data_IF_955854119876
#
_entry.id   IF_955854119876
#
_cell.length_a   1.000
_cell.length_b   1.000
_cell.length_c   1.000
_cell.angle_alpha   90.00
_cell.angle_beta   90.00
_cell.angle_gamma   90.00
#
_symmetry.space_group_name_H-M   'P 1'
#
loop_
_entity.id
_entity.type
_entity.pdbx_description
1 polymer ?
#
# COMPACT_ATOMS: atom_id res chain seq x y z
N UNK A 1 27.42 4.31 59.29
CA UNK A 1 27.37 3.38 58.31
C UNK A 1 27.48 3.03 56.76
N UNK A 2 28.09 2.35 56.15
CA UNK A 2 28.77 2.73 55.12
C UNK A 2 28.07 1.07 53.98
N UNK A 3 27.42 1.36 53.40
CA UNK A 3 27.01 0.13 52.81
C UNK A 3 27.77 -0.61 51.37
N UNK A 4 27.88 -2.04 51.89
CA UNK A 4 28.98 -2.87 51.58
C UNK A 4 28.65 -3.12 50.10
N UNK A 5 29.61 -2.65 49.96
CA UNK A 5 30.00 -2.65 48.22
C UNK A 5 29.44 -3.96 47.13
N UNK A 6 29.29 -4.63 48.08
CA UNK A 6 28.88 -5.95 47.21
C UNK A 6 27.52 -6.18 46.68
N UNK A 7 26.83 -5.58 48.21
CA UNK A 7 25.33 -5.24 46.88
C UNK A 7 24.72 -3.95 46.41
N UNK A 8 25.42 -3.27 46.77
CA UNK A 8 25.41 -2.69 45.23
C UNK A 8 25.91 -2.82 44.07
N UNK A 9 26.94 -3.58 43.88
CA UNK A 9 27.04 -4.35 42.76
C UNK A 9 26.22 -5.28 42.08
N UNK A 10 25.67 -6.21 42.76
CA UNK A 10 24.68 -7.32 43.09
C UNK A 10 23.32 -6.26 42.37
N UNK A 11 22.93 -5.31 42.67
CA UNK A 11 21.93 -4.88 42.53
C UNK A 11 21.73 -3.64 41.09
N UNK A 12 23.53 -3.17 40.94
CA UNK A 12 23.60 -2.83 39.13
C UNK A 12 23.32 -4.25 38.23
N UNK A 13 23.82 -5.38 39.11
CA UNK A 13 23.84 -6.02 37.96
C UNK A 13 22.32 -6.88 37.60
N UNK A 14 21.20 -6.88 38.62
CA UNK A 14 20.12 -6.93 38.34
C UNK A 14 19.15 -5.72 37.86
N UNK A 15 19.81 -4.85 37.79
CA UNK A 15 18.89 -3.90 36.83
C UNK A 15 19.62 -3.37 35.50
N UNK A 16 20.95 -4.12 35.51
CA UNK A 16 21.71 -4.25 33.62
C UNK A 16 20.85 -5.18 33.33
N UNK A 17 20.35 -6.56 33.97
CA UNK A 17 20.26 -8.01 33.33
C UNK A 17 18.23 -7.44 32.62
N UNK A 18 17.34 -6.79 33.45
CA UNK A 18 16.31 -6.57 33.14
C UNK A 18 16.04 -5.27 32.21
N UNK A 19 17.49 -4.66 32.30
CA UNK A 19 17.62 -3.43 30.98
C UNK A 19 17.91 -4.42 29.93
N UNK A 20 18.53 -5.54 29.37
CA UNK A 20 18.57 -5.89 28.66
C UNK A 20 17.15 -7.13 28.04
N UNK A 21 16.66 -7.94 28.66
CA UNK A 21 15.15 -8.27 28.52
C UNK A 21 14.11 -6.90 27.92
N UNK A 22 14.28 -6.07 28.53
CA UNK A 22 13.46 -5.13 27.92
C UNK A 22 14.66 -4.55 26.63
N UNK A 23 15.24 -4.95 26.24
CA UNK A 23 16.05 -4.37 25.25
C UNK A 23 15.04 -4.52 23.75
N UNK A 24 14.58 -3.90 22.82
CA UNK A 24 13.80 -4.30 21.55
C UNK A 24 14.84 -4.36 20.63
N UNK A 25 14.48 -5.17 19.88
CA UNK A 25 15.60 -5.64 18.61
C UNK A 25 15.11 -4.45 17.71
N UNK A 26 16.06 -3.40 17.48
CA UNK A 26 15.61 -2.67 16.69
C UNK A 26 14.95 -2.01 16.66
N UNK A 27 14.31 -1.25 18.03
CA UNK A 27 13.48 -0.20 17.84
C UNK A 27 14.26 1.13 17.42
N UNK A 28 13.38 1.10 16.26
CA UNK A 28 13.91 2.53 15.44
C UNK A 28 14.21 2.48 13.65
N UNK A 29 14.00 0.76 12.90
CA UNK A 29 13.66 0.67 11.57
C UNK A 29 13.21 0.04 11.03
N UNK A 30 12.01 0.87 9.94
CA UNK A 30 11.23 0.30 8.83
C UNK A 30 9.91 0.46 9.93
N UNK A 31 9.83 0.82 10.74
CA UNK A 31 8.26 1.28 11.34
C UNK A 31 7.25 1.82 10.21
N UNK A 32 7.84 2.91 9.15
CA UNK A 32 6.57 3.68 8.48
C UNK A 32 6.27 2.34 7.34
N UNK A 33 7.60 2.06 6.67
CA UNK A 33 7.54 0.47 5.55
C UNK A 33 6.10 0.05 6.19
N UNK A 34 6.13 -0.81 7.14
CA UNK A 34 5.56 -2.22 7.68
C UNK A 34 4.10 -1.22 7.84
N UNK A 35 3.88 -0.35 8.12
CA UNK A 35 2.58 0.20 8.68
C UNK A 35 1.98 0.95 6.99
N UNK A 36 2.79 1.50 6.19
CA UNK A 36 2.17 1.82 4.43
C UNK A 36 2.02 0.79 4.06
N UNK A 37 2.42 -0.57 4.07
CA UNK A 37 1.84 -2.21 3.58
C UNK A 37 0.57 -2.35 3.83
N UNK A 38 0.74 -2.54 5.15
CA UNK A 38 -0.36 -2.70 5.97
C UNK A 38 -1.55 -1.82 5.46
N UNK A 39 -1.67 -0.37 5.53
CA UNK A 39 -2.58 0.45 4.99
C UNK A 39 -3.01 0.29 3.39
N UNK A 40 -1.78 0.14 2.93
CA UNK A 40 -2.15 -0.14 1.38
C UNK A 40 -2.94 -1.36 0.87
N UNK A 41 -2.60 -2.54 1.47
CA UNK A 41 -2.99 -4.01 0.75
C UNK A 41 -4.56 -3.61 1.85
N UNK A 42 -4.70 -2.63 2.81
CA UNK A 42 -5.77 -2.89 3.98
C UNK A 42 -6.92 -2.15 2.77
N UNK A 43 -6.52 -1.01 2.00
CA UNK A 43 -7.52 -0.04 1.26
C UNK A 43 -7.46 -0.52 -0.06
N UNK A 44 -6.71 -1.45 -0.81
CA UNK A 44 -6.82 -2.12 -1.61
C UNK A 44 -8.08 -3.47 -1.33
N UNK A 45 -7.74 -4.12 -0.38
CA UNK A 45 -8.78 -5.30 0.15
C UNK A 45 -10.06 -4.29 0.35
N UNK A 46 -10.02 -3.16 0.63
CA UNK A 46 -11.36 -2.33 1.22
C UNK A 46 -12.09 -1.63 -0.41
N UNK A 47 -11.25 -1.60 -1.37
CA UNK A 47 -11.76 -0.88 -2.81
C UNK A 47 -12.14 -2.59 -3.29
N UNK A 48 -11.56 -3.19 -3.32
CA UNK A 48 -11.75 -4.82 -4.27
C UNK A 48 -13.17 -5.87 -2.97
N UNK A 49 -13.59 -5.33 -2.12
CA UNK A 49 -14.65 -6.06 -1.68
C UNK A 49 -15.96 -4.95 -2.08
N UNK A 50 -16.10 -3.60 -2.09
CA UNK A 50 -16.44 -2.65 -2.05
C UNK A 50 -16.99 -2.75 -3.91
N UNK A 51 -15.91 -3.06 -4.97
CA UNK A 51 -16.26 -3.64 -6.15
C UNK A 51 -17.16 -5.41 -6.15
N UNK A 52 -16.87 -5.54 -5.59
CA UNK A 52 -17.26 -7.19 -5.26
C UNK A 52 -19.03 -7.24 -5.00
N UNK A 53 -19.28 -6.37 -4.10
CA UNK A 53 -20.24 -5.87 -3.49
C UNK A 53 -21.29 -5.39 -4.47
N UNK A 54 -21.20 -4.32 -5.39
CA UNK A 54 -21.51 -4.06 -6.77
C UNK A 54 -21.85 -4.83 -7.66
N UNK A 55 -20.71 -5.40 -7.96
CA UNK A 55 -21.11 -6.46 -8.83
C UNK A 55 -22.00 -7.63 -8.84
N UNK A 56 -22.37 -7.46 -7.17
CA UNK A 56 -23.09 -8.40 -6.59
C UNK A 56 -24.31 -7.68 -6.54
N UNK A 57 -25.01 -6.99 -6.36
CA UNK A 57 -25.92 -5.73 -6.38
C UNK A 57 -26.40 -5.94 -7.87
N UNK A 58 -25.81 -5.28 -8.56
CA UNK A 58 -26.10 -5.31 -10.17
C UNK A 58 -26.83 -6.74 -10.62
N UNK A 59 -26.10 -7.82 -10.18
CA UNK A 59 -26.84 -9.02 -10.62
C UNK A 59 -27.59 -9.38 -10.22
N UNK A 60 -27.55 -9.11 -8.67
CA UNK A 60 -28.97 -9.66 -7.69
C UNK A 60 -30.22 -8.83 -8.25
N UNK A 61 -30.57 -8.07 -9.24
CA UNK A 61 -31.91 -7.63 -9.94
C UNK A 61 -32.45 -8.59 -10.26
N UNK A 62 -32.03 -9.77 -10.31
CA UNK A 62 -33.13 -10.96 -10.89
C UNK A 62 -33.29 -12.34 -10.16
N UNK A 63 -33.15 -11.97 -9.33
CA UNK A 63 -33.47 -12.57 -7.88
C UNK A 63 -34.02 -12.39 -6.65
N UNK A 64 -34.80 -13.13 -5.59
CA UNK A 64 -35.73 -12.82 -4.56
C UNK A 64 -35.15 -11.77 -3.19
N UNK A 65 -35.86 -11.05 -3.22
CA UNK A 65 -35.11 -9.74 -2.03
C UNK A 65 -34.50 -10.26 -1.07
N UNK A 66 -35.04 -10.80 0.08
CA UNK A 66 -35.19 -11.51 1.32
C UNK A 66 -33.87 -11.61 1.68
N UNK A 67 -32.99 -12.60 0.95
CA UNK A 67 -32.22 -13.85 0.93
C UNK A 67 -31.21 -13.53 0.55
N UNK A 68 -31.10 -12.40 -0.72
CA UNK A 68 -29.55 -11.58 -1.35
C UNK A 68 -29.56 -10.56 -0.93
N UNK A 69 -30.29 -9.44 0.42
CA UNK A 69 -29.78 -8.48 0.76
C UNK A 69 -28.23 -8.78 2.22
N UNK A 70 -29.09 -10.66 3.21
CA UNK A 70 -28.02 -10.62 3.87
C UNK A 70 -27.11 -10.95 3.32
N UNK A 71 -26.84 -12.22 1.74
CA UNK A 71 -26.06 -12.67 1.33
C UNK A 71 -24.46 -11.73 0.88
N UNK A 72 -25.48 -10.73 0.26
CA UNK A 72 -24.59 -9.87 -0.22
C UNK A 72 -23.88 -8.49 0.33
N UNK A 73 -24.72 -8.65 1.91
CA UNK A 73 -23.34 -7.96 3.07
C UNK A 73 -22.41 -9.10 3.45
N UNK A 74 -22.94 -10.30 3.81
CA UNK A 74 -21.87 -11.19 5.04
C UNK A 74 -20.72 -11.68 4.08
N UNK A 75 -20.77 -11.93 2.80
CA UNK A 75 -20.10 -13.01 2.47
C UNK A 75 -18.57 -11.73 1.79
N UNK A 76 -18.70 -10.77 1.58
CA UNK A 76 -18.02 -9.37 1.00
C UNK A 76 -17.31 -8.95 2.95
N UNK A 77 -18.13 -8.82 3.99
CA UNK A 77 -17.50 -8.35 5.07
C UNK A 77 -16.60 -9.75 5.48
N UNK A 78 -17.04 -10.61 5.22
CA UNK A 78 -16.14 -12.14 5.76
C UNK A 78 -15.00 -12.21 4.93
N UNK A 79 -14.87 -12.17 4.30
CA UNK A 79 -13.92 -11.81 2.74
C UNK A 79 -13.10 -11.14 3.26
N UNK A 80 -13.36 -9.36 3.37
CA UNK A 80 -12.39 -8.51 3.91
C UNK A 80 -12.13 -8.60 5.21
N UNK A 81 -12.83 -9.20 6.23
CA UNK A 81 -12.09 -9.86 7.57
C UNK A 81 -10.42 -10.74 7.13
N UNK A 82 -11.06 -11.62 6.45
CA UNK A 82 -10.21 -12.56 6.33
C UNK A 82 -9.08 -11.98 5.72
N UNK A 83 -9.06 -11.56 4.84
CA UNK A 83 -7.70 -11.14 4.38
C UNK A 83 -7.11 -9.88 4.86
N UNK A 84 -7.89 -8.78 5.62
CA UNK A 84 -6.97 -8.47 6.78
C UNK A 84 -6.40 -9.31 7.46
N UNK A 85 -6.88 -10.02 8.17
CA UNK A 85 -6.02 -10.93 9.09
C UNK A 85 -5.00 -11.47 8.35
N UNK A 86 -5.09 -12.01 6.91
CA UNK A 86 -3.99 -13.27 6.44
C UNK A 86 -2.77 -11.64 6.02
N UNK A 87 -3.28 -10.33 5.76
CA UNK A 87 -2.39 -9.09 5.39
C UNK A 87 -1.52 -8.90 6.79
N UNK A 88 -2.55 -8.87 7.55
CA UNK A 88 -1.37 -8.45 9.30
C UNK A 88 -0.41 -9.88 9.44
N UNK A 89 -0.90 -11.07 9.64
CA UNK A 89 -0.13 -12.02 9.72
C UNK A 89 1.49 -11.90 8.56
N UNK A 90 0.72 -11.92 7.51
CA UNK A 90 2.06 -11.76 6.55
C UNK A 90 2.92 -10.83 6.62
N UNK A 91 2.68 -9.18 6.93
CA UNK A 91 3.71 -7.96 7.02
C UNK A 91 3.92 -8.25 8.61
N UNK A 92 3.50 -9.19 9.35
CA UNK A 92 4.53 -9.46 10.69
C UNK A 92 5.32 -10.49 11.19
N UNK A 93 5.18 -11.56 9.40
CA UNK A 93 6.34 -12.34 9.70
C UNK A 93 7.91 -11.40 9.73
N UNK A 94 8.74 -12.36 10.15
CA UNK A 94 10.03 -11.75 10.66
C UNK A 94 10.59 -11.34 8.98
N UNK A 95 10.84 -12.67 8.38
CA UNK A 95 11.38 -12.51 6.86
C UNK A 95 11.17 -11.52 5.52
N UNK A 96 9.52 -10.97 5.82
CA UNK A 96 9.26 -9.97 5.12
C UNK A 96 10.09 -8.77 5.72
N UNK A 97 9.56 -8.59 6.80
CA UNK A 97 9.98 -7.35 7.66
C UNK A 97 11.46 -6.98 7.40
N UNK A 98 12.63 -8.59 7.15
CA UNK A 98 14.06 -7.97 7.00
C UNK A 98 14.04 -7.96 5.54
N UNK A 99 13.83 -8.02 4.54
CA UNK A 99 13.88 -7.31 3.21
C UNK A 99 12.83 -6.27 3.53
N UNK A 100 12.24 -5.57 3.66
CA UNK A 100 11.39 -4.38 3.77
C UNK A 100 12.22 -3.63 4.52
N UNK A 101 13.14 -4.16 5.33
CA UNK A 101 14.25 -3.15 5.99
C UNK A 101 15.47 -2.59 4.80
N UNK A 102 15.84 -4.07 4.16
CA UNK A 102 16.87 -3.86 3.21
C UNK A 102 16.68 -3.06 2.29
N UNK A 103 15.51 -3.44 1.71
CA UNK A 103 14.83 -2.48 0.26
C UNK A 103 14.68 -1.07 0.64
N UNK A 104 14.64 -0.87 2.14
CA UNK A 104 14.62 0.88 2.37
C UNK A 104 16.33 1.27 2.48
N UNK A 105 16.95 0.44 2.99
CA UNK A 105 18.09 0.47 2.80
C UNK A 105 18.78 0.48 1.75
N UNK A 106 18.59 0.08 0.49
CA UNK A 106 19.30 0.26 -0.94
C UNK A 106 18.05 1.19 -1.71
N UNK A 107 17.09 1.89 -1.16
CA UNK A 107 16.32 2.81 -1.73
C UNK A 107 16.92 4.18 -1.57
N UNK A 108 17.81 4.61 -0.51
CA UNK A 108 18.53 5.20 0.31
C UNK A 108 19.35 5.57 -0.76
N UNK A 109 20.16 4.24 -1.12
CA UNK A 109 21.44 4.59 -1.90
C UNK A 109 20.65 4.54 -3.87
N UNK A 110 19.88 5.25 -3.75
CA UNK A 110 18.93 5.22 -5.06
C UNK A 110 19.23 6.77 -5.05
N UNK A 111 20.17 7.61 -5.68
CA UNK A 111 20.15 8.98 -5.99
C UNK A 111 19.29 9.35 -6.74
N UNK A 112 17.98 9.41 -6.61
CA UNK A 112 16.58 10.06 -7.19
C UNK A 112 17.25 11.44 -7.78
N UNK A 113 17.01 11.37 -9.35
CA UNK A 113 16.93 12.62 -10.34
C UNK A 113 16.81 13.98 -9.81
N UNK A 114 17.43 15.00 -10.01
CA UNK A 114 17.27 16.59 -9.65
C UNK A 114 15.76 16.49 -10.15
N UNK A 115 14.93 17.50 -9.48
CA UNK A 115 13.75 17.92 -9.59
C UNK A 115 13.78 18.64 -10.80
N UNK A 116 14.73 19.44 -11.22
CA UNK A 116 14.66 19.62 -12.75
C UNK A 116 15.11 18.96 -13.58
N UNK A 117 15.52 17.66 -13.72
CA UNK A 117 15.58 16.57 -14.80
C UNK A 117 14.35 15.73 -14.94
N UNK A 118 13.53 15.59 -13.87
CA UNK A 118 11.99 15.12 -13.53
C UNK A 118 11.16 15.72 -14.46
N UNK A 119 10.96 17.10 -13.81
CA UNK A 119 10.70 18.19 -14.79
C UNK A 119 10.87 18.63 -16.16
N UNK A 120 12.27 18.45 -16.61
CA UNK A 120 12.32 18.66 -18.15
C UNK A 120 12.06 17.36 -18.83
N UNK A 121 12.09 16.31 -18.06
CA UNK A 121 11.35 14.72 -19.29
C UNK A 121 9.92 14.91 -19.17
N UNK A 122 9.16 15.15 -18.29
CA UNK A 122 8.27 15.07 -18.35
C UNK A 122 7.34 16.63 -19.18
N UNK A 123 8.35 17.19 -19.21
CA UNK A 123 7.87 18.56 -20.18
C UNK A 123 7.77 17.87 -21.54
N UNK A 124 9.01 17.24 -22.04
CA UNK A 124 8.90 16.78 -23.24
C UNK A 124 8.11 15.74 -23.51
N UNK A 125 7.83 15.06 -22.80
CA UNK A 125 6.59 13.82 -22.72
C UNK A 125 5.02 14.58 -23.39
N UNK A 126 5.00 15.94 -22.26
CA UNK A 126 3.73 16.62 -22.59
C UNK A 126 3.40 16.87 -23.92
N UNK A 127 4.80 17.69 -24.47
CA UNK A 127 4.64 18.00 -25.73
C UNK A 127 4.39 16.63 -26.51
N UNK A 128 5.25 15.94 -26.67
CA UNK A 128 5.27 15.11 -27.88
C UNK A 128 3.72 14.26 -27.55
N UNK A 129 3.15 14.17 -26.64
CA UNK A 129 1.28 13.64 -26.32
C UNK A 129 0.83 15.08 -26.99
N UNK A 130 0.76 15.92 -26.51
CA UNK A 130 -0.21 17.59 -27.23
C UNK A 130 0.15 17.31 -29.02
N UNK A 131 1.49 17.06 -29.40
CA UNK A 131 1.45 16.87 -30.62
C UNK A 131 0.61 15.51 -31.59
N UNK A 132 0.50 14.66 -30.68
CA UNK A 132 0.23 12.89 -31.28
C UNK A 132 -1.14 13.44 -31.09
N UNK A 133 -1.88 13.65 -30.05
CA UNK A 133 -3.18 14.10 -29.94
C UNK A 133 -3.57 15.44 -30.90
N UNK A 134 -2.92 15.99 -31.02
CA UNK A 134 -3.33 17.03 -32.17
C UNK A 134 -3.40 16.66 -33.69
N UNK A 135 -2.65 16.22 -34.00
CA UNK A 135 -2.06 14.98 -35.14
C UNK A 135 -3.72 13.95 -35.51
N UNK A 136 -3.90 13.28 -34.35
CA UNK A 136 -4.79 11.97 -34.05
C UNK A 136 -6.08 13.37 -34.15
N UNK A 137 -6.77 13.77 -33.35
CA UNK A 137 -7.56 14.86 -33.53
C UNK A 137 -8.12 15.52 -34.99
N UNK A 138 -7.02 15.87 -35.46
CA UNK A 138 -7.11 16.25 -37.12
C UNK A 138 -7.56 15.38 -37.71
N UNK A 139 -6.91 14.50 -37.64
CA UNK A 139 -6.99 13.02 -38.73
C UNK A 139 -8.78 12.50 -38.22
N UNK A 140 -9.12 12.68 -37.18
CA UNK A 140 -10.06 11.96 -36.39
C UNK A 140 -11.48 12.98 -37.62
N UNK A 141 -11.57 14.38 -37.14
CA UNK A 141 -11.97 15.00 -37.58
C UNK A 141 -12.24 15.58 -38.95
N UNK A 142 -11.17 15.80 -39.76
CA UNK A 142 -10.75 15.75 -41.49
C UNK A 142 -12.11 13.87 -42.21
N UNK A 143 -11.62 12.80 -41.10
CA UNK A 143 -12.34 11.72 -41.73
C UNK A 143 -13.75 11.99 -41.38
N UNK A 144 -14.15 12.53 -40.34
CA UNK A 144 -15.43 12.58 -39.90
C UNK A 144 -16.36 13.42 -40.94
N UNK A 145 -16.09 14.49 -41.11
CA UNK A 145 -16.24 15.59 -42.22
C UNK A 145 -16.24 14.72 -43.58
N UNK A 146 -15.18 14.39 -44.28
CA UNK A 146 -15.76 13.47 -45.51
C UNK A 146 -16.64 12.20 -45.15
N UNK A 147 -16.76 11.84 -44.50
CA UNK A 147 -17.65 10.68 -44.37
C UNK A 147 -18.86 10.84 -44.60
N UNK A 148 -19.54 12.31 -43.49
CA UNK A 148 -20.54 12.95 -43.54
C UNK A 148 -20.92 13.65 -44.56
N UNK A 149 -19.83 13.49 -45.68
CA UNK A 149 -20.28 14.18 -47.19
C UNK A 149 -20.78 12.98 -48.08
N UNK A 150 -20.29 12.16 -47.68
CA UNK A 150 -19.75 10.79 -48.64
C UNK A 150 -21.75 10.11 -48.57
N UNK A 151 -21.96 10.23 -47.31
CA UNK A 151 -23.55 9.23 -46.81
C UNK A 151 -24.49 10.70 -46.55
#
# INVERSE_FOLDING_TARGET
MKPDAELVNSLLFDECEVSMIFDIYKRGQGKYTRLCSAFAAATIAGLGCLRLFRKLEAASWSLDNRTTMWIATMVPAGLFVILALLIFWLVNKSSIADFMIAAEGEMKKVSWSSREEITASTLIVIVVVVVMATLLGTTDFGFSLFFDWLI
#
